data_IF_350913198280
#
_entry.id   IF_350913198280
#
_cell.length_a   1.000
_cell.length_b   1.000
_cell.length_c   1.000
_cell.angle_alpha   90.00
_cell.angle_beta   90.00
_cell.angle_gamma   90.00
#
_symmetry.space_group_name_H-M   'P 1'
#
loop_
_entity.id
_entity.type
_entity.pdbx_description
1 polymer ?
#
# COMPACT_ATOMS: atom_id res chain seq x y z
N UNK A 1 -7.54 -1.62 -17.81
CA UNK A 1 -7.71 -0.26 -18.48
C UNK A 1 -7.60 0.10 -20.27
N UNK A 2 -9.03 0.59 -20.43
CA UNK A 2 -8.52 1.86 -21.57
C UNK A 2 -7.56 2.22 -21.94
N UNK A 3 -6.98 1.93 -23.11
CA UNK A 3 -5.44 3.02 -23.10
C UNK A 3 -5.51 4.69 -22.79
N UNK A 4 -6.49 5.46 -22.46
CA UNK A 4 -6.84 6.37 -23.38
C UNK A 4 -7.13 7.51 -22.33
N UNK A 5 -7.07 7.41 -20.71
CA UNK A 5 -7.17 8.53 -19.86
C UNK A 5 -5.48 8.25 -19.04
N UNK A 6 -4.68 9.52 -19.63
CA UNK A 6 -3.33 9.26 -19.37
C UNK A 6 -3.11 10.41 -18.28
N UNK A 7 -3.60 9.96 -16.38
CA UNK A 7 -3.16 11.04 -15.90
C UNK A 7 -2.05 11.87 -15.71
N UNK A 8 -2.01 13.31 -15.71
CA UNK A 8 -0.78 13.89 -15.41
C UNK A 8 -0.90 14.57 -14.02
N UNK A 9 0.04 14.07 -13.34
CA UNK A 9 0.10 14.32 -11.73
C UNK A 9 0.09 16.57 -11.76
N UNK A 10 1.28 16.46 -13.04
CA UNK A 10 1.33 17.95 -13.25
C UNK A 10 0.30 18.67 -13.50
N UNK A 11 -0.81 18.08 -14.26
CA UNK A 11 -2.37 18.81 -14.40
C UNK A 11 -2.86 18.71 -13.11
N UNK A 12 -3.09 17.54 -12.34
CA UNK A 12 -3.93 17.58 -10.98
C UNK A 12 -3.17 18.84 -9.38
N UNK A 13 -1.46 19.04 -10.07
CA UNK A 13 -1.04 19.93 -8.90
C UNK A 13 -1.56 21.49 -9.38
N UNK A 14 -1.51 21.62 -10.81
CA UNK A 14 -1.78 22.77 -11.01
C UNK A 14 -3.08 23.27 -11.11
N UNK A 15 -3.95 22.04 -11.08
CA UNK A 15 -5.77 22.15 -10.17
C UNK A 15 -5.83 22.52 -9.47
N UNK A 16 -5.19 22.15 -8.36
CA UNK A 16 -5.60 22.22 -6.77
C UNK A 16 -4.60 23.48 -6.67
N UNK A 17 -3.79 24.31 -7.24
CA UNK A 17 -2.78 25.55 -7.54
C UNK A 17 -4.06 26.62 -8.02
N UNK A 18 -4.93 26.08 -9.01
CA UNK A 18 -5.49 27.37 -9.41
C UNK A 18 -6.46 27.50 -8.52
N UNK A 19 -7.61 26.30 -7.91
CA UNK A 19 -8.36 26.56 -7.25
C UNK A 19 -7.79 26.89 -6.08
N UNK A 20 -6.92 26.99 -5.23
CA UNK A 20 -5.91 27.86 -3.61
C UNK A 20 -6.11 29.21 -4.68
N UNK A 21 -5.82 29.32 -5.79
CA UNK A 21 -6.01 31.04 -6.75
C UNK A 21 -7.08 31.85 -6.44
N UNK A 22 -8.06 30.78 -6.45
CA UNK A 22 -9.43 31.48 -6.83
C UNK A 22 -9.89 31.68 -5.25
N UNK A 23 -9.88 30.68 -5.08
CA UNK A 23 -10.76 30.26 -3.83
C UNK A 23 -9.54 29.94 -2.12
N UNK A 24 -8.40 31.34 -1.71
CA UNK A 24 -7.27 30.76 -1.21
C UNK A 24 -7.77 30.46 0.43
N UNK A 25 -8.90 30.99 1.27
CA UNK A 25 -9.34 30.91 2.77
C UNK A 25 -9.64 29.37 2.69
N UNK A 26 -10.82 28.61 1.56
CA UNK A 26 -11.64 28.10 1.83
C UNK A 26 -10.40 26.42 1.28
N UNK A 27 -9.63 26.72 0.20
CA UNK A 27 -8.60 25.41 -0.08
C UNK A 27 -7.57 25.56 1.04
N UNK A 28 -7.18 26.47 1.27
CA UNK A 28 -5.85 26.79 2.80
C UNK A 28 -6.67 25.74 3.76
N UNK A 29 -8.44 26.38 4.44
CA UNK A 29 -8.93 25.09 5.50
C UNK A 29 -8.44 23.92 5.06
N UNK A 30 -9.30 23.73 3.81
CA UNK A 30 -8.97 22.28 3.18
C UNK A 30 -7.44 21.43 3.38
N UNK A 31 -6.61 22.04 3.41
CA UNK A 31 -5.19 21.52 3.33
C UNK A 31 -4.56 21.42 4.83
N UNK A 32 -5.69 22.52 5.76
CA UNK A 32 -4.96 22.25 7.10
C UNK A 32 -5.73 21.66 7.85
N UNK A 33 -7.17 20.69 6.80
CA UNK A 33 -7.63 20.11 7.66
C UNK A 33 -6.98 18.44 7.51
N UNK A 34 -6.30 18.30 6.33
CA UNK A 34 -5.49 17.20 5.71
C UNK A 34 -4.50 16.98 6.43
N UNK A 35 -3.83 18.03 6.83
CA UNK A 35 -2.72 18.18 7.67
C UNK A 35 -2.87 17.97 8.98
N UNK A 36 -3.95 18.02 9.38
CA UNK A 36 -4.62 17.84 11.01
C UNK A 36 -5.20 15.65 10.68
N UNK A 37 -5.71 15.19 9.68
CA UNK A 37 -5.72 14.13 9.44
C UNK A 37 -4.21 13.31 9.75
N UNK A 38 -3.18 14.06 9.05
CA UNK A 38 -2.47 13.46 8.76
C UNK A 38 -1.79 13.02 10.50
N UNK A 39 -1.44 14.48 11.48
CA UNK A 39 -0.75 14.17 12.24
C UNK A 39 -1.87 13.60 13.48
N UNK A 40 -2.84 13.20 13.15
CA UNK A 40 -4.05 12.54 13.91
C UNK A 40 -3.90 11.03 13.80
N UNK A 41 -2.95 10.72 12.77
CA UNK A 41 -3.18 8.78 11.92
C UNK A 41 -1.52 8.67 12.43
N UNK A 42 -0.86 10.10 12.52
CA UNK A 42 0.76 9.54 13.44
C UNK A 42 0.26 9.68 14.69
N UNK A 43 0.28 10.37 15.20
CA UNK A 43 -0.06 10.33 16.86
C UNK A 43 -1.01 8.83 17.08
N UNK A 44 -1.97 8.38 16.27
CA UNK A 44 -2.78 7.07 16.46
C UNK A 44 -1.29 5.60 16.39
N UNK A 45 -0.28 5.88 15.47
CA UNK A 45 -0.15 4.39 15.01
C UNK A 45 1.35 4.09 15.48
N UNK A 46 1.24 5.47 16.37
CA UNK A 46 2.20 5.64 17.47
C UNK A 46 2.18 5.61 19.11
N UNK A 47 1.06 5.05 18.92
CA UNK A 47 0.06 4.95 20.78
C UNK A 47 0.78 3.65 20.67
N UNK A 48 1.32 3.32 22.29
CA UNK A 48 1.73 1.89 22.89
C UNK A 48 0.68 0.65 22.68
N UNK A 49 -0.71 1.24 22.80
CA UNK A 49 -2.17 0.51 22.48
C UNK A 49 -2.53 0.77 21.40
N UNK A 50 -1.92 0.63 19.96
CA UNK A 50 -2.21 0.62 18.72
C UNK A 50 -1.40 -1.14 18.38
N UNK A 51 -2.51 -1.74 18.00
CA UNK A 51 -2.69 -3.29 17.20
C UNK A 51 -3.20 -2.92 16.19
N UNK A 52 -2.51 -3.77 15.17
CA UNK A 52 -2.89 -3.61 13.46
C UNK A 52 -3.41 -5.00 13.85
N UNK A 53 -3.44 -5.74 14.53
CA UNK A 53 -4.76 -6.88 14.62
C UNK A 53 -6.08 -6.13 14.95
N UNK A 54 -6.09 -5.27 15.72
CA UNK A 54 -7.72 -5.36 16.45
C UNK A 54 -7.97 -3.87 15.84
N UNK A 55 -9.41 -4.11 15.44
CA UNK A 55 -10.66 -3.51 14.71
C UNK A 55 -10.66 -2.26 15.55
N UNK A 56 -10.83 -1.89 16.49
CA UNK A 56 -11.04 -1.06 17.20
C UNK A 56 -9.69 0.52 16.69
N UNK A 57 -8.05 -0.24 16.56
CA UNK A 57 -7.19 0.71 16.25
C UNK A 57 -7.31 1.37 14.72
N UNK A 58 -7.77 -0.09 14.03
CA UNK A 58 -7.79 -0.21 12.83
C UNK A 58 -8.88 0.73 12.28
N UNK A 59 -10.25 0.73 12.81
CA UNK A 59 -11.28 1.36 12.57
C UNK A 59 -10.72 2.80 12.87
N UNK A 60 -10.08 3.53 13.84
CA UNK A 60 -9.93 4.81 14.06
C UNK A 60 -9.05 5.30 12.76
N UNK A 61 -7.70 4.54 12.20
CA UNK A 61 -7.24 5.17 10.88
C UNK A 61 -7.95 4.33 9.87
N UNK A 62 -9.07 4.00 9.61
CA UNK A 62 -9.34 3.73 8.41
C UNK A 62 -10.67 5.23 8.48
N UNK A 63 -10.91 5.30 9.47
CA UNK A 63 -11.73 6.76 9.71
C UNK A 63 -10.99 7.91 8.92
N UNK A 64 -9.94 7.71 9.51
CA UNK A 64 -9.10 9.28 8.80
C UNK A 64 -8.83 9.05 7.73
N UNK A 65 -8.55 7.68 7.22
CA UNK A 65 -8.52 7.77 5.75
C UNK A 65 -9.63 8.08 4.74
N UNK A 66 -11.21 7.54 4.92
CA UNK A 66 -12.46 8.07 4.67
C UNK A 66 -12.52 9.90 4.39
N UNK A 67 -12.00 10.84 5.51
CA UNK A 67 -11.77 11.83 5.64
C UNK A 67 -11.14 12.34 5.12
N UNK A 68 -9.82 11.84 5.11
CA UNK A 68 -8.53 12.36 3.96
C UNK A 68 -9.31 12.29 2.73
N UNK A 69 -9.98 10.88 1.97
CA UNK A 69 -10.19 11.48 0.46
C UNK A 69 -11.54 12.05 0.65
N UNK A 70 -12.47 12.35 1.36
CA UNK A 70 -13.31 13.48 1.39
C UNK A 70 -13.05 15.20 0.94
N UNK A 71 -11.60 14.98 1.93
CA UNK A 71 -11.09 16.40 1.59
C UNK A 71 -10.04 16.45 0.00
N UNK A 72 -9.77 15.25 -0.18
CA UNK A 72 -9.03 14.85 -1.93
C UNK A 72 -10.43 15.66 -2.80
N UNK A 73 -11.45 14.97 -2.35
CA UNK A 73 -12.32 15.08 -3.50
C UNK A 73 -12.74 16.61 -3.63
N UNK A 74 -12.86 17.41 -2.55
CA UNK A 74 -13.26 18.84 -2.10
C UNK A 74 -12.02 19.46 -3.23
N UNK A 75 -10.78 19.30 -2.95
CA UNK A 75 -10.18 19.56 -3.54
C UNK A 75 -9.98 19.50 -5.19
N UNK A 76 -10.83 18.78 -5.97
CA UNK A 76 -11.55 18.07 -7.04
C UNK A 76 -10.37 17.38 -7.89
N UNK A 77 -9.45 16.33 -6.93
CA UNK A 77 -8.12 15.42 -7.45
C UNK A 77 -8.88 13.83 -7.43
N UNK A 78 -10.16 13.75 -7.13
CA UNK A 78 -10.75 12.69 -7.32
C UNK A 78 -11.09 12.22 -8.68
N UNK A 79 -11.18 11.19 -8.97
CA UNK A 79 -12.11 10.85 -10.59
C UNK A 79 -12.79 9.36 -10.32
N UNK A 80 -14.14 8.92 -11.08
CA UNK A 80 -15.22 8.10 -11.08
C UNK A 80 -14.73 6.45 -11.11
N UNK A 81 -13.28 6.17 -11.48
CA UNK A 81 -12.76 5.28 -11.35
C UNK A 81 -12.44 5.07 -10.12
N UNK A 82 -12.05 6.02 -9.02
CA UNK A 82 -11.73 5.75 -7.64
C UNK A 82 -12.28 6.06 -6.83
N UNK A 83 -13.65 6.54 -7.27
CA UNK A 83 -15.03 6.41 -6.16
C UNK A 83 -15.82 5.32 -6.57
N UNK A 84 -15.56 5.01 -7.71
CA UNK A 84 -16.40 3.18 -7.69
C UNK A 84 -15.63 2.06 -6.83
N UNK A 85 -14.35 2.52 -6.86
CA UNK A 85 -13.38 1.31 -5.59
C UNK A 85 -13.82 1.82 -4.39
N UNK A 86 -14.04 2.92 -4.02
CA UNK A 86 -14.35 3.16 -2.66
C UNK A 86 -15.99 3.29 -2.61
N UNK A 87 -16.42 3.22 -3.55
CA UNK A 87 -18.19 2.38 -3.36
C UNK A 87 -18.41 0.66 -3.08
N UNK A 88 -17.66 0.01 -3.62
CA UNK A 88 -17.34 -1.24 -4.11
C UNK A 88 -16.56 -2.16 -2.50
N UNK A 89 -15.78 -0.84 -1.96
CA UNK A 89 -14.87 -1.51 -0.80
C UNK A 89 -16.18 -0.58 0.49
N UNK A 90 -15.92 0.75 1.24
CA UNK A 90 -16.54 1.14 2.04
C UNK A 90 -18.21 0.92 2.03
N UNK A 91 -18.84 0.92 0.88
CA UNK A 91 -20.45 0.71 1.30
C UNK A 91 -20.90 -0.36 1.36
N UNK A 92 -19.70 -1.46 1.18
CA UNK A 92 -19.76 -3.27 1.15
C UNK A 92 -19.74 -3.32 2.44
N UNK A 93 -18.79 -2.43 3.31
CA UNK A 93 -18.44 -3.43 4.67
C UNK A 93 -16.96 -3.85 4.76
N UNK A 94 -16.22 -3.72 3.69
CA UNK A 94 -15.26 -4.45 3.54
C UNK A 94 -13.72 -3.71 4.31
N UNK A 95 -13.65 -2.68 4.01
CA UNK A 95 -12.95 -1.61 4.22
C UNK A 95 -13.20 0.04 4.01
N UNK A 96 -12.10 0.41 4.39
CA UNK A 96 -11.63 2.11 4.11
C UNK A 96 -11.07 2.43 3.12
N UNK A 97 -11.65 3.03 2.03
CA UNK A 97 -10.66 3.06 0.79
C UNK A 97 -10.26 4.54 0.66
N UNK A 98 -9.32 5.04 0.30
CA UNK A 98 -8.97 6.70 -0.14
C UNK A 98 -8.11 6.18 -1.19
N UNK A 99 -7.87 7.31 -2.41
CA UNK A 99 -7.19 7.49 -3.15
C UNK A 99 -5.37 7.82 -2.94
N UNK A 100 -4.24 7.11 -3.72
CA UNK A 100 -2.69 7.57 -2.99
C UNK A 100 -2.12 8.25 -4.40
N UNK A 101 -1.52 8.93 -3.96
CA UNK A 101 -0.37 10.21 -5.14
C UNK A 101 -1.89 11.06 -5.83
N UNK A 102 -1.26 11.46 -7.01
CA UNK A 102 -2.01 12.92 -7.29
C UNK A 102 -2.99 13.04 -7.26
N UNK A 103 -4.43 11.98 -7.74
CA UNK A 103 -5.51 11.47 -8.05
C UNK A 103 -5.95 11.51 -9.70
N UNK A 104 -7.10 12.13 -10.10
CA UNK A 104 -7.06 12.29 -11.35
C UNK A 104 -7.23 10.61 -11.73
N UNK A 105 -7.35 9.75 -11.04
CA UNK A 105 -7.06 8.20 -11.34
C UNK A 105 -6.21 7.46 -10.99
N UNK A 106 -5.30 6.48 -11.49
CA UNK A 106 -4.22 5.83 -11.07
C UNK A 106 -4.86 5.11 -9.76
N UNK A 107 -4.19 4.82 -8.73
CA UNK A 107 -4.24 3.93 -7.44
C UNK A 107 -5.24 4.54 -6.43
N UNK A 108 -5.95 3.57 -5.52
CA UNK A 108 -6.51 3.60 -4.21
C UNK A 108 -5.61 2.52 -3.84
N UNK A 109 -5.77 2.94 -2.15
CA UNK A 109 -5.26 2.29 -0.91
C UNK A 109 -6.47 1.86 -0.79
N UNK A 110 -6.73 0.66 -0.06
CA UNK A 110 -7.82 0.09 1.11
C UNK A 110 -7.12 -0.62 2.24
N UNK A 111 -7.73 -0.01 3.38
CA UNK A 111 -7.57 -1.04 4.74
C UNK A 111 -8.74 -2.01 4.63
N UNK A 112 -8.36 -3.06 4.70
CA UNK A 112 -9.45 -4.21 4.73
C UNK A 112 -9.50 -3.82 6.53
N UNK A 113 -10.79 -4.54 6.68
CA UNK A 113 -11.03 -4.77 8.32
C UNK A 113 -11.14 -5.81 8.29
N UNK A 114 -10.67 -6.35 9.48
CA UNK A 114 -10.25 -7.53 10.43
C UNK A 114 -11.71 -8.33 10.29
N UNK A 115 -11.25 -9.83 9.85
CA UNK A 115 -12.50 -10.68 10.26
C UNK A 115 -13.59 -10.77 8.75
N UNK A 116 -12.97 -9.65 7.46
CA UNK A 116 -13.71 -9.64 6.07
C UNK A 116 -14.35 -11.03 6.12
N UNK A 117 -15.38 -11.45 5.73
CA UNK A 117 -15.77 -13.71 5.45
C UNK A 117 -14.56 -13.15 3.85
N UNK A 118 -13.95 -14.12 3.45
CA UNK A 118 -13.50 -14.87 1.87
C UNK A 118 -14.15 -14.34 1.29
N UNK A 119 -15.44 -15.12 1.05
CA UNK A 119 -16.89 -14.42 0.06
C UNK A 119 -16.85 -13.05 -0.40
N UNK A 120 -16.50 -12.46 0.53
CA UNK A 120 -16.49 -11.09 0.25
C UNK A 120 -15.42 -10.76 -0.80
N UNK A 121 -14.24 -11.14 -0.18
CA UNK A 121 -12.95 -10.78 -0.24
C UNK A 121 -12.89 -11.32 -2.08
N UNK A 122 -13.71 -12.38 -2.17
CA UNK A 122 -13.58 -12.78 -3.50
C UNK A 122 -14.15 -12.29 -4.50
N UNK A 123 -15.44 -11.91 -3.85
CA UNK A 123 -16.75 -11.16 -4.80
C UNK A 123 -15.81 -9.57 -5.26
N UNK A 124 -15.72 -9.13 -4.17
CA UNK A 124 -15.12 -8.11 -4.33
C UNK A 124 -13.19 -8.27 -5.62
N UNK A 125 -13.20 -8.90 -5.45
CA UNK A 125 -11.85 -9.33 -6.74
C UNK A 125 -12.03 -9.43 -8.19
N UNK A 126 -13.53 -10.42 -7.83
CA UNK A 126 -13.94 -10.24 -9.57
C UNK A 126 -14.72 -9.17 -9.98
N UNK A 127 -15.50 -8.60 -9.38
CA UNK A 127 -16.26 -7.35 -9.82
C UNK A 127 -14.75 -6.09 -10.15
N UNK A 128 -13.58 -6.08 -9.30
CA UNK A 128 -12.09 -5.44 -9.51
C UNK A 128 -11.69 -5.67 -11.20
N UNK A 129 -11.78 -7.11 -11.12
CA UNK A 129 -11.07 -7.42 -12.52
C UNK A 129 -11.95 -7.20 -13.74
N UNK A 130 -13.25 -7.69 -13.81
CA UNK A 130 -14.92 -7.35 -14.53
C UNK A 130 -14.64 -5.87 -15.14
N UNK A 131 -14.66 -4.85 -13.82
CA UNK A 131 -14.43 -3.49 -14.17
C UNK A 131 -13.08 -3.32 -14.64
N UNK A 132 -12.27 -4.18 -14.83
CA UNK A 132 -10.86 -3.70 -15.19
C UNK A 132 -9.58 -2.87 -14.89
N UNK A 133 -9.86 -3.38 -13.27
CA UNK A 133 -8.73 -2.80 -12.36
C UNK A 133 -8.16 -4.11 -11.84
N UNK A 134 -6.44 -3.19 -11.59
CA UNK A 134 -5.71 -4.49 -11.13
C UNK A 134 -5.20 -4.14 -9.71
N UNK A 135 -5.30 -5.23 -8.79
CA UNK A 135 -5.19 -5.66 -7.59
C UNK A 135 -3.40 -6.10 -7.08
N UNK A 136 -2.99 -5.24 -6.06
CA UNK A 136 -2.02 -5.77 -4.86
C UNK A 136 -2.12 -5.76 -3.80
N UNK A 137 -2.56 -7.30 -2.98
CA UNK A 137 -2.44 -7.14 -1.67
C UNK A 137 -1.02 -6.89 -0.99
N UNK A 138 -0.63 -6.25 -0.45
CA UNK A 138 1.09 -5.58 0.27
C UNK A 138 1.08 -5.38 1.38
N UNK A 139 1.47 -5.18 2.57
CA UNK A 139 1.51 -4.53 4.19
C UNK A 139 2.49 -2.99 3.68
N UNK A 140 2.30 -2.21 4.66
CA UNK A 140 2.59 -1.17 4.39
C UNK A 140 3.84 -0.91 5.66
N UNK A 141 4.79 0.37 5.86
CA UNK A 141 5.53 0.03 6.96
C UNK A 141 6.77 -0.81 7.02
N UNK A 142 6.74 -1.70 5.79
CA UNK A 142 8.12 -2.41 5.49
C UNK A 142 9.59 -1.74 5.68
N UNK A 143 10.46 -2.51 5.88
CA UNK A 143 11.58 -2.40 6.36
C UNK A 143 12.48 -1.75 4.82
N UNK A 144 13.37 -0.40 5.32
CA UNK A 144 13.94 -0.28 4.05
C UNK A 144 14.82 -1.06 2.72
N UNK A 145 15.87 0.24 2.49
CA UNK A 145 16.41 -0.70 1.88
C UNK A 145 17.62 -2.10 2.80
N UNK A 146 17.62 -2.91 2.86
CA UNK A 146 18.36 -4.59 2.85
C UNK A 146 19.19 -4.66 1.93
N UNK A 147 20.55 -5.12 3.02
CA UNK A 147 21.51 -5.83 2.40
C UNK A 147 21.29 -7.40 2.70
N UNK A 148 21.50 -7.94 2.21
CA UNK A 148 22.01 -9.47 2.60
C UNK A 148 23.49 -10.13 2.75
N UNK A 149 23.17 -10.25 3.79
CA UNK A 149 25.33 -10.79 4.27
C UNK A 149 24.97 -11.39 5.70
N UNK A 150 25.84 -12.93 5.23
CA UNK A 150 27.07 -12.79 3.94
C UNK A 150 25.36 -13.47 2.71
N UNK A 151 25.60 -12.63 1.47
CA UNK A 151 25.22 -12.57 0.17
C UNK A 151 25.23 -14.42 -0.03
N UNK A 152 25.54 -15.43 0.69
CA UNK A 152 25.89 -17.09 0.21
C UNK A 152 24.76 -17.43 1.40
N UNK A 153 23.99 -18.39 0.89
CA UNK A 153 22.45 -18.51 1.30
C UNK A 153 23.29 -20.14 0.69
N UNK A 154 23.28 -21.16 2.02
CA UNK A 154 23.43 -22.64 2.08
C UNK A 154 22.37 -23.11 1.67
N UNK A 155 22.31 -24.13 0.62
CA UNK A 155 21.46 -25.30 0.21
C UNK A 155 21.67 -26.57 0.04
N UNK A 156 21.87 -26.50 1.14
CA UNK A 156 21.71 -28.86 1.68
C UNK A 156 22.97 -28.86 2.71
N UNK A 157 22.56 -29.95 2.83
CA UNK A 157 23.67 -30.63 3.75
C UNK A 157 25.01 -31.51 3.39
N UNK A 158 26.25 -31.40 3.74
CA UNK A 158 27.84 -31.50 3.58
C UNK A 158 27.84 -30.77 2.44
N UNK A 159 28.49 -29.98 2.25
CA UNK A 159 30.40 -30.08 1.85
C UNK A 159 31.54 -28.96 2.84
N UNK A 160 32.65 -29.35 2.84
CA UNK A 160 32.95 -28.24 3.58
C UNK A 160 33.91 -26.59 2.47
N UNK A 161 33.43 -26.68 1.33
CA UNK A 161 34.14 -26.10 0.11
C UNK A 161 32.89 -25.05 -0.84
N UNK A 162 32.35 -23.99 -0.49
CA UNK A 162 31.70 -23.81 -1.28
C UNK A 162 30.29 -23.68 -1.96
N UNK A 163 29.15 -22.46 -0.95
CA UNK A 163 28.21 -22.50 -1.38
C UNK A 163 27.45 -21.25 -3.03
N UNK A 164 26.90 -21.78 -3.46
CA UNK A 164 26.13 -20.73 -4.77
C UNK A 164 26.21 -19.39 -4.56
N UNK A 165 26.90 -18.23 -4.73
CA UNK A 165 26.73 -16.73 -4.39
C UNK A 165 25.21 -16.31 -5.49
N UNK A 166 24.66 -15.42 -4.47
CA UNK A 166 23.72 -14.73 -5.20
C UNK A 166 24.16 -13.43 -5.44
N UNK A 167 24.76 -13.31 -6.76
CA UNK A 167 25.01 -12.04 -7.15
C UNK A 167 24.05 -11.24 -7.73
N UNK A 168 24.19 -10.43 -8.03
CA UNK A 168 23.55 -8.85 -8.37
C UNK A 168 22.70 -9.69 -9.86
N UNK A 169 23.37 -9.90 -10.43
CA UNK A 169 22.56 -10.15 -12.09
C UNK A 169 22.06 -11.93 -11.74
N UNK A 170 21.70 -12.34 -10.95
CA UNK A 170 20.52 -13.54 -10.57
C UNK A 170 19.85 -13.01 -10.06
N UNK A 171 19.43 -11.91 -9.60
CA UNK A 171 18.37 -10.99 -8.37
C UNK A 171 17.95 -10.43 -9.43
N UNK A 172 18.75 -9.35 -10.92
CA UNK A 172 18.19 -8.77 -11.60
C UNK A 172 17.10 -9.51 -12.65
N UNK A 173 17.61 -11.19 -12.94
CA UNK A 173 17.28 -11.64 -13.67
C UNK A 173 15.94 -12.55 -13.05
N UNK A 174 15.38 -12.97 -11.84
CA UNK A 174 14.91 -13.23 -11.33
C UNK A 174 13.23 -12.59 -11.85
N UNK A 175 12.29 -14.09 -12.41
CA UNK A 175 10.77 -13.74 -12.54
C UNK A 175 10.36 -13.20 -12.19
N UNK A 176 9.66 -12.07 -11.75
CA UNK A 176 9.17 -11.52 -11.07
C UNK A 176 9.57 -11.23 -9.16
N UNK A 177 8.02 -11.05 -8.57
CA UNK A 177 8.20 -11.66 -7.18
C UNK A 177 8.97 -12.74 -6.23
N UNK A 178 8.05 -13.74 -7.35
CA UNK A 178 7.98 -15.11 -6.71
C UNK A 178 9.91 -15.85 -7.24
N UNK A 179 10.20 -15.05 -8.70
CA UNK A 179 11.45 -15.47 -8.75
C UNK A 179 12.44 -15.09 -7.43
N UNK A 180 12.23 -13.78 -7.45
CA UNK A 180 12.83 -12.77 -6.02
C UNK A 180 13.02 -14.08 -4.82
N UNK A 181 11.76 -14.51 -4.31
CA UNK A 181 11.06 -15.10 -3.31
C UNK A 181 11.84 -16.60 -3.53
N UNK A 182 11.74 -17.07 -4.41
CA UNK A 182 12.47 -18.33 -4.61
C UNK A 182 14.12 -18.22 -5.16
N UNK A 183 14.52 -17.05 -5.52
CA UNK A 183 15.85 -17.46 -5.26
C UNK A 183 16.91 -16.91 -4.02
N UNK A 184 15.76 -15.93 -3.15
CA UNK A 184 16.46 -15.03 -2.00
C UNK A 184 16.23 -16.45 -0.53
N UNK A 185 15.51 -17.61 -0.79
CA UNK A 185 15.22 -18.63 0.12
C UNK A 185 13.80 -18.05 1.02
N UNK A 186 12.95 -17.53 1.06
CA UNK A 186 11.80 -16.95 2.04
C UNK A 186 10.86 -18.32 1.96
N UNK A 187 10.80 -19.18 1.05
CA UNK A 187 10.16 -20.73 1.36
C UNK A 187 10.99 -21.95 1.27
N UNK A 188 11.74 -22.33 2.06
CA UNK A 188 12.41 -23.61 1.86
C UNK A 188 11.16 -25.00 2.06
N UNK A 189 11.80 -26.25 1.28
CA UNK A 189 10.74 -27.62 1.01
C UNK A 189 10.49 -27.96 2.71
N UNK A 190 10.69 -27.21 3.80
CA UNK A 190 10.62 -27.56 5.00
C UNK A 190 10.34 -26.49 5.79
N UNK A 191 9.92 -25.15 5.63
CA UNK A 191 9.68 -23.81 6.27
C UNK A 191 10.31 -22.88 5.83
N UNK A 192 10.24 -21.69 6.65
CA UNK A 192 10.83 -20.77 6.76
C UNK A 192 12.46 -20.86 7.24
N UNK A 193 13.06 -20.04 6.03
CA UNK A 193 14.65 -20.50 6.59
C UNK A 193 15.38 -19.04 7.21
N UNK A 194 15.71 -19.39 8.41
CA UNK A 194 16.66 -18.11 9.25
C UNK A 194 17.29 -17.03 8.46
N UNK A 195 17.95 -17.39 7.19
CA UNK A 195 18.79 -16.38 6.33
C UNK A 195 18.78 -15.41 6.34
N UNK A 196 17.36 -15.13 6.12
CA UNK A 196 16.70 -13.77 5.60
C UNK A 196 16.39 -13.03 6.82
N UNK A 197 17.05 -11.81 7.44
CA UNK A 197 17.44 -11.53 8.76
C UNK A 197 17.06 -9.90 8.30
N UNK A 198 15.79 -9.64 8.84
CA UNK A 198 15.52 -8.08 8.76
C UNK A 198 15.78 -7.38 10.15
N UNK A 199 16.67 -6.55 10.11
CA UNK A 199 17.31 -6.09 11.22
C UNK A 199 16.99 -4.58 11.46
N UNK A 200 15.76 -4.69 12.42
CA UNK A 200 15.21 -3.97 12.57
C UNK A 200 16.65 -2.73 13.79
N UNK A 201 16.32 -2.02 13.28
CA UNK A 201 17.61 -1.01 14.30
C UNK A 201 16.87 -0.44 15.99
N UNK A 202 17.23 -1.43 17.00
CA UNK A 202 16.93 -1.31 17.81
C UNK A 202 17.03 0.18 18.60
N UNK A 203 16.42 0.84 18.85
CA UNK A 203 16.72 2.41 20.04
C UNK A 203 17.69 1.76 21.43
#
# INVERSE_FOLDING_TARGET
MPPDETKSTAFEVAKVGNLKKAHPAITESILHAIDKVSEAAAELISREDFDSDELSSIEELGKLMTINHGLLVALGVSHPRLDRIRELVDHNGIGWTKLTGAGGGGCAITLLKPGVPQEKLDQLAETLEEEGYEKFQTTLGCDGVGVLMPAVLKNGIDDDHGGEEIDQDKFLNADGIEGVEELVGVHGEDGPREDWKFWRVEE
#
